data_IF_952440481253
#
_entry.id   IF_952440481253
#
_cell.length_a   1.000
_cell.length_b   1.000
_cell.length_c   1.000
_cell.angle_alpha   90.00
_cell.angle_beta   90.00
_cell.angle_gamma   90.00
#
_symmetry.space_group_name_H-M   'P 1'
#
loop_
_entity.id
_entity.type
_entity.pdbx_description
1 polymer ?
#
# COMPACT_ATOMS: atom_id res chain seq x y z
N UNK A 1 -25.94 -29.85 -2.13
CA UNK A 1 -24.95 -30.08 -0.44
C UNK A 1 -24.25 -29.05 -0.58
N UNK A 2 -24.79 -28.02 0.01
CA UNK A 2 -23.70 -26.76 0.60
C UNK A 2 -23.78 -26.89 1.80
N UNK A 3 -22.54 -26.73 2.18
CA UNK A 3 -22.01 -26.02 3.53
C UNK A 3 -20.58 -25.87 3.63
N UNK A 4 -19.66 -25.17 3.13
CA UNK A 4 -18.70 -24.31 3.88
C UNK A 4 -17.84 -23.37 3.63
N UNK A 5 -19.07 -22.32 3.42
CA UNK A 5 -18.38 -20.39 3.56
C UNK A 5 -18.58 -19.75 4.30
N UNK A 6 -18.80 -20.66 5.77
CA UNK A 6 -19.01 -19.47 7.22
C UNK A 6 -17.37 -19.77 7.82
N UNK A 7 -16.45 -19.60 7.03
CA UNK A 7 -15.14 -19.27 7.99
C UNK A 7 -15.49 -17.66 8.55
N UNK A 8 -16.75 -17.09 9.39
CA UNK A 8 -16.36 -15.47 9.87
C UNK A 8 -15.15 -15.22 10.55
N UNK A 9 -14.24 -14.92 9.60
CA UNK A 9 -13.13 -14.17 9.99
C UNK A 9 -13.54 -13.32 10.99
N UNK A 10 -13.50 -13.29 12.44
CA UNK A 10 -13.46 -12.25 12.98
C UNK A 10 -11.51 -12.09 13.09
N UNK A 11 -10.77 -12.70 12.07
CA UNK A 11 -9.09 -12.28 12.30
C UNK A 11 -8.94 -10.87 12.41
N UNK A 12 -9.73 -10.40 11.57
CA UNK A 12 -8.91 -8.58 11.84
C UNK A 12 -9.34 -7.78 12.43
N UNK A 13 -10.28 -8.38 13.39
CA UNK A 13 -10.91 -6.93 14.38
C UNK A 13 -10.05 -6.74 15.59
N UNK A 14 -9.96 -5.64 15.89
CA UNK A 14 -9.12 -5.38 16.45
C UNK A 14 -7.58 -5.56 16.31
N UNK A 15 -7.33 -5.68 15.48
CA UNK A 15 -6.20 -5.82 14.81
C UNK A 15 -5.34 -4.92 14.47
N UNK A 16 -3.60 -4.93 14.22
CA UNK A 16 -3.37 -3.61 13.82
C UNK A 16 -2.62 -4.40 12.22
N UNK A 17 -2.39 -2.85 11.27
CA UNK A 17 -1.81 -3.26 9.93
C UNK A 17 -0.61 -2.61 9.72
N UNK A 18 0.38 -3.09 10.27
CA UNK A 18 2.07 -2.48 10.49
C UNK A 18 2.41 -2.87 9.06
N UNK A 19 2.35 -4.02 8.61
CA UNK A 19 3.27 -4.46 7.18
C UNK A 19 2.06 -5.69 7.13
N UNK A 20 2.23 -6.06 5.30
CA UNK A 20 1.40 -6.92 4.96
C UNK A 20 2.12 -8.39 5.24
N UNK A 21 3.42 -8.41 5.51
CA UNK A 21 3.62 -9.53 5.86
C UNK A 21 2.77 -10.27 7.41
N UNK A 22 2.74 -9.62 7.94
CA UNK A 22 1.87 -9.95 9.07
C UNK A 22 0.38 -10.42 8.89
N UNK A 23 -0.77 -9.85 7.75
CA UNK A 23 -1.34 -10.58 7.69
C UNK A 23 -1.78 -12.22 6.45
N UNK A 24 -2.50 -13.10 6.87
CA UNK A 24 -2.45 -14.27 6.15
C UNK A 24 -2.95 -13.71 4.81
N UNK A 25 -3.01 -14.88 4.02
CA UNK A 25 -3.50 -15.20 2.80
C UNK A 25 -5.10 -14.47 2.90
N UNK A 26 -5.89 -15.79 3.86
CA UNK A 26 -7.41 -15.38 3.85
C UNK A 26 -7.61 -13.81 3.95
N UNK A 27 -6.80 -13.27 5.04
CA UNK A 27 -7.40 -11.70 5.62
C UNK A 27 -6.57 -10.79 4.63
N UNK A 28 -5.70 -10.69 3.63
CA UNK A 28 -5.88 -10.16 2.15
C UNK A 28 -6.25 -10.20 1.42
N UNK A 29 -7.22 -11.91 0.88
CA UNK A 29 -8.80 -12.01 0.24
C UNK A 29 -9.64 -11.24 0.91
N UNK A 30 -9.73 -11.20 2.06
CA UNK A 30 -10.72 -10.62 2.82
C UNK A 30 -10.91 -8.90 2.79
N UNK A 31 -9.85 -8.14 2.84
CA UNK A 31 -9.20 -6.87 2.49
C UNK A 31 -9.80 -6.71 1.07
N UNK A 32 -9.48 -7.76 0.19
CA UNK A 32 -9.99 -7.34 -1.24
C UNK A 32 -11.34 -7.62 -1.87
N UNK A 33 -11.99 -8.21 -1.25
CA UNK A 33 -12.89 -8.65 -1.38
C UNK A 33 -14.04 -7.74 -0.48
N UNK A 34 -14.03 -7.37 0.57
CA UNK A 34 -14.51 -6.04 0.78
C UNK A 34 -14.64 -5.27 0.71
N UNK A 35 -13.10 -4.74 0.15
CA UNK A 35 -12.58 -3.46 -1.22
C UNK A 35 -14.29 -3.35 -2.01
N UNK A 36 -14.11 -4.34 -3.16
CA UNK A 36 -14.64 -4.41 -3.87
C UNK A 36 -16.36 -4.84 -3.77
N UNK A 37 -16.65 -5.06 -2.33
CA UNK A 37 -18.34 -4.50 -2.04
C UNK A 37 -18.70 -3.23 -1.60
N UNK A 38 -17.20 -2.74 -0.81
CA UNK A 38 -17.52 -1.09 -0.60
C UNK A 38 -17.69 -0.29 -2.03
N UNK A 39 -16.97 -0.36 -2.77
CA UNK A 39 -16.74 0.19 -4.22
C UNK A 39 -18.21 0.46 -5.03
N UNK A 40 -18.62 -1.18 -5.21
CA UNK A 40 -19.54 -1.15 -5.73
C UNK A 40 -20.99 -0.39 -4.79
N UNK A 41 -21.01 -0.52 -3.73
CA UNK A 41 -22.21 -0.08 -2.46
C UNK A 41 -21.95 1.67 -3.10
N UNK A 42 -20.88 2.00 -2.85
CA UNK A 42 -20.75 3.71 -3.55
C UNK A 42 -21.02 4.26 -4.84
N UNK A 43 -20.39 3.37 -5.66
CA UNK A 43 -21.28 3.31 -7.10
C UNK A 43 -22.78 3.18 -7.17
N UNK A 44 -23.39 2.71 -6.61
CA UNK A 44 -24.62 2.54 -6.59
C UNK A 44 -25.34 3.06 -5.74
N UNK A 45 -24.80 4.50 -4.84
CA UNK A 45 -25.33 5.26 -3.67
C UNK A 45 -26.08 4.61 -2.36
N UNK A 46 -25.77 3.06 -2.57
CA UNK A 46 -26.07 2.14 -1.32
C UNK A 46 -25.73 2.62 0.25
N UNK A 47 -26.19 2.60 1.32
CA UNK A 47 -25.54 2.92 2.60
C UNK A 47 -24.82 2.11 3.22
N UNK A 48 -24.04 2.34 3.61
CA UNK A 48 -22.53 2.01 3.70
C UNK A 48 -21.86 2.34 4.98
N UNK A 49 -22.18 2.80 6.50
CA UNK A 49 -22.43 3.23 7.63
C UNK A 49 -21.59 2.38 8.78
N UNK A 50 -20.73 1.53 8.18
CA UNK A 50 -20.28 0.46 9.28
C UNK A 50 -19.79 0.76 10.31
N UNK A 51 -18.74 2.36 10.29
CA UNK A 51 -18.33 2.52 11.63
C UNK A 51 -18.95 4.00 12.27
N UNK A 52 -20.59 3.61 12.32
CA UNK A 52 -20.89 4.92 12.92
C UNK A 52 -21.14 5.35 14.31
N UNK A 53 -20.37 6.19 14.74
CA UNK A 53 -20.33 6.59 16.03
C UNK A 53 -18.66 6.26 16.63
N UNK A 54 -17.98 6.14 15.57
CA UNK A 54 -16.61 5.86 15.62
C UNK A 54 -15.72 7.04 15.02
N UNK A 55 -14.33 7.19 16.01
CA UNK A 55 -13.93 8.36 15.44
C UNK A 55 -12.48 7.24 15.41
N UNK A 56 -11.32 8.36 14.38
CA UNK A 56 -10.28 8.09 13.78
C UNK A 56 -9.02 9.48 14.01
N UNK A 57 -7.88 8.88 14.82
CA UNK A 57 -7.28 9.45 14.81
C UNK A 57 -6.18 9.34 13.60
N UNK A 58 -5.91 10.97 13.06
CA UNK A 58 -4.91 10.59 12.22
C UNK A 58 -3.75 11.56 12.13
N UNK A 59 -2.16 10.83 12.22
CA UNK A 59 -1.17 11.51 12.95
C UNK A 59 -0.48 11.39 11.57
N UNK A 60 0.06 12.61 11.48
CA UNK A 60 1.01 12.89 10.00
C UNK A 60 2.19 13.81 10.40
N UNK A 61 3.05 13.41 10.10
CA UNK A 61 4.12 13.32 10.41
C UNK A 61 5.05 14.18 9.11
N UNK A 62 4.35 13.46 7.96
CA UNK A 62 4.84 13.54 6.48
C UNK A 62 3.15 14.22 5.53
N UNK A 63 3.83 15.32 5.24
CA UNK A 63 2.44 15.98 4.53
C UNK A 63 2.11 14.95 3.20
N UNK A 64 0.54 14.61 3.04
CA UNK A 64 0.38 13.70 1.90
C UNK A 64 -1.18 14.24 1.34
N UNK A 65 -1.68 14.95 0.60
CA UNK A 65 -2.96 14.97 -0.16
C UNK A 65 -3.85 13.83 -0.15
N UNK A 66 -3.30 13.16 -0.91
CA UNK A 66 -3.99 11.46 -1.28
C UNK A 66 -4.09 10.83 0.25
N UNK A 67 -3.25 10.49 0.69
CA UNK A 67 -4.01 9.44 1.89
C UNK A 67 -4.90 10.47 2.95
N UNK A 68 -4.31 11.52 3.53
CA UNK A 68 -5.44 12.33 4.01
C UNK A 68 -6.71 12.12 3.42
N UNK A 69 -7.09 12.92 2.02
CA UNK A 69 -8.30 13.02 1.58
C UNK A 69 -8.84 11.66 1.77
N UNK A 70 -8.05 10.29 1.28
CA UNK A 70 -8.83 8.87 1.03
C UNK A 70 -9.30 8.69 2.33
N UNK A 71 -8.23 8.83 3.28
CA UNK A 71 -8.78 8.50 4.97
C UNK A 71 -9.74 9.09 5.64
N UNK A 72 -9.80 10.16 5.63
CA UNK A 72 -11.07 11.53 5.96
C UNK A 72 -12.33 10.64 5.36
N UNK A 73 -12.34 11.21 4.02
CA UNK A 73 -14.09 10.83 2.98
C UNK A 73 -13.97 9.24 3.36
N UNK A 74 -12.97 8.74 3.30
CA UNK A 74 -13.41 7.18 3.48
C UNK A 74 -13.72 6.62 5.16
N UNK A 75 -13.47 7.62 6.15
CA UNK A 75 -14.09 7.65 7.46
C UNK A 75 -15.40 7.66 7.29
N UNK A 76 -15.41 8.96 7.09
CA UNK A 76 -16.58 9.44 7.23
C UNK A 76 -17.78 8.93 6.34
N UNK A 77 -17.21 8.37 4.90
CA UNK A 77 -18.69 7.61 4.18
C UNK A 77 -18.78 6.38 5.20
N UNK A 78 -17.94 5.66 5.77
CA UNK A 78 -17.91 4.81 6.60
C UNK A 78 -19.16 5.29 8.09
N UNK A 79 -19.13 6.46 7.74
CA UNK A 79 -20.42 7.09 8.89
C UNK A 79 -19.53 7.74 10.56
N UNK A 80 -18.09 7.05 10.81
CA UNK A 80 -17.04 7.94 11.32
C UNK A 80 -16.43 9.39 11.18
N UNK A 81 -16.23 9.83 12.04
CA UNK A 81 -15.26 10.71 12.70
C UNK A 81 -14.01 11.03 12.45
N UNK A 82 -13.34 11.46 11.39
CA UNK A 82 -11.55 11.68 11.17
C UNK A 82 -11.43 12.90 12.01
N UNK A 83 -10.09 12.80 12.64
CA UNK A 83 -9.50 13.75 13.05
C UNK A 83 -8.00 13.76 12.85
N UNK A 84 -7.95 15.33 12.10
CA UNK A 84 -5.99 14.98 11.56
C UNK A 84 -5.42 15.36 12.71
N UNK A 85 -4.23 15.35 12.82
CA UNK A 85 -3.46 15.52 14.04
C UNK A 85 -1.96 15.67 13.10
N UNK A 86 -1.64 16.80 12.88
CA UNK A 86 -0.32 17.39 12.30
C UNK A 86 0.69 16.97 13.83
N UNK A 87 1.83 16.34 13.72
CA UNK A 87 3.04 16.05 14.08
C UNK A 87 3.40 17.16 14.81
N UNK A 88 3.37 18.52 13.82
CA UNK A 88 4.67 19.73 14.11
C UNK A 88 3.20 20.42 15.12
N UNK A 89 2.05 20.23 14.99
CA UNK A 89 0.80 21.20 16.13
C UNK A 89 0.40 20.43 17.38
N UNK A 90 1.59 19.11 17.59
CA UNK A 90 0.59 18.43 18.46
C UNK A 90 2.12 18.13 19.51
N UNK A 91 1.49 17.61 20.20
CA UNK A 91 2.80 17.51 21.61
C UNK A 91 3.81 16.07 20.81
N UNK A 92 3.38 15.20 20.31
CA UNK A 92 4.50 14.55 19.60
C UNK A 92 5.47 15.12 18.67
N UNK A 93 5.75 16.08 18.24
CA UNK A 93 6.40 17.09 17.50
C UNK A 93 7.06 18.22 18.48
N UNK A 94 6.78 18.04 19.45
CA UNK A 94 7.26 18.67 20.89
C UNK A 94 7.88 17.66 22.00
N UNK A 95 8.54 16.62 21.81
CA UNK A 95 8.77 15.78 22.29
C UNK A 95 8.48 14.84 23.21
N UNK A 96 6.87 14.87 23.40
CA UNK A 96 6.11 13.43 24.12
C UNK A 96 6.53 12.20 23.45
N UNK A 97 6.65 11.27 24.54
CA UNK A 97 6.77 9.99 24.01
C UNK A 97 6.00 9.20 23.14
N UNK A 98 6.01 8.39 21.70
CA UNK A 98 5.03 8.03 21.13
C UNK A 98 3.96 6.89 21.87
N UNK A 99 4.50 6.19 23.16
CA UNK A 99 4.24 5.69 24.36
C UNK A 99 2.97 6.51 25.11
N UNK A 100 3.35 7.57 25.14
CA UNK A 100 2.06 8.16 25.68
C UNK A 100 1.00 8.98 25.22
N UNK A 101 1.42 9.29 24.26
CA UNK A 101 0.59 9.85 23.13
C UNK A 101 -0.19 8.34 22.60
N UNK A 102 -0.06 7.01 22.58
CA UNK A 102 -0.64 6.03 22.37
C UNK A 102 -1.86 5.68 23.16
N UNK A 103 -1.66 5.36 24.87
CA UNK A 103 -2.51 5.86 25.69
C UNK A 103 -3.31 6.80 25.92
N UNK A 104 -3.14 7.66 25.49
CA UNK A 104 -3.92 9.09 25.77
C UNK A 104 -5.01 8.64 24.35
N UNK A 105 -4.38 8.49 23.12
CA UNK A 105 -5.48 8.64 22.19
C UNK A 105 -6.30 7.48 21.72
N UNK A 106 -5.43 6.35 22.59
CA UNK A 106 -6.55 4.83 22.73
C UNK A 106 -7.93 5.02 24.01
N UNK A 107 -7.81 6.17 24.37
CA UNK A 107 -8.66 6.50 25.53
C UNK A 107 -10.47 7.68 25.10
N UNK A 108 -9.82 7.71 23.56
CA UNK A 108 -10.38 9.34 23.16
C UNK A 108 -10.86 8.48 21.58
N UNK A 109 -10.56 7.50 21.02
CA UNK A 109 -10.60 7.53 20.14
C UNK A 109 -10.85 5.63 19.69
N UNK A 110 -11.46 5.43 18.19
CA UNK A 110 -11.38 4.16 18.44
C UNK A 110 -10.63 3.16 17.35
N UNK A 111 -9.95 4.30 16.71
CA UNK A 111 -8.41 3.59 15.66
C UNK A 111 -7.25 4.81 15.94
N UNK A 112 -5.92 4.42 14.85
CA UNK A 112 -5.25 5.06 15.23
C UNK A 112 -4.84 5.33 13.37
N UNK A 113 -4.17 5.84 12.65
CA UNK A 113 -3.65 6.07 11.38
C UNK A 113 -2.37 6.79 11.57
N UNK A 114 -1.20 6.25 11.14
CA UNK A 114 -0.03 6.91 11.39
C UNK A 114 0.83 6.79 10.00
N UNK A 115 1.28 8.64 9.57
CA UNK A 115 2.21 8.47 8.30
C UNK A 115 3.32 9.40 8.95
N UNK A 116 4.34 8.80 8.99
CA UNK A 116 5.62 9.24 10.05
C UNK A 116 6.93 8.86 8.72
N UNK A 117 8.01 9.52 9.34
CA UNK A 117 9.59 8.72 8.49
C UNK A 117 9.97 7.44 9.37
N UNK A 118 9.81 7.45 10.35
CA UNK A 118 10.36 6.36 11.30
C UNK A 118 9.20 5.28 11.33
N UNK A 119 9.56 3.40 10.87
CA UNK A 119 9.11 2.43 11.36
C UNK A 119 8.80 2.09 12.37
N UNK A 120 9.83 2.33 13.31
CA UNK A 120 10.03 2.42 14.84
C UNK A 120 8.84 3.35 15.68
N UNK A 121 8.44 4.13 15.54
CA UNK A 121 7.86 4.61 15.62
C UNK A 121 6.49 4.21 15.54
N UNK A 122 5.83 4.06 14.71
CA UNK A 122 4.61 3.21 14.17
C UNK A 122 4.71 1.78 15.07
N UNK A 123 5.92 0.81 15.33
CA UNK A 123 5.68 -0.50 16.02
C UNK A 123 5.43 0.14 17.35
N UNK A 124 6.25 0.75 17.40
CA UNK A 124 6.00 1.78 19.45
C UNK A 124 4.62 1.83 19.53
N UNK A 125 3.69 2.84 18.73
CA UNK A 125 3.03 3.50 18.73
C UNK A 125 1.24 1.84 19.16
N UNK A 126 1.70 1.04 17.96
CA UNK A 126 1.17 -0.38 18.06
C UNK A 126 1.32 -1.12 19.75
N UNK A 127 2.67 -1.42 19.64
CA UNK A 127 2.27 -1.71 20.95
C UNK A 127 1.91 -1.43 22.13
N UNK A 128 1.49 0.24 22.51
CA UNK A 128 1.30 0.34 23.63
C UNK A 128 -0.25 1.36 23.01
N UNK A 129 -0.53 1.28 22.03
CA UNK A 129 -2.45 1.65 21.89
C UNK A 129 -2.99 -0.02 22.39
N UNK A 130 -3.87 0.26 22.78
CA UNK A 130 -5.52 -0.73 22.75
C UNK A 130 -6.51 -0.79 21.54
N UNK A 131 -6.23 -0.04 20.70
CA UNK A 131 -6.97 0.08 19.71
C UNK A 131 -6.49 -0.01 18.42
N UNK A 132 -7.01 -0.20 17.40
CA UNK A 132 -6.44 -0.60 16.05
C UNK A 132 -5.19 0.26 15.76
N UNK A 133 -3.99 0.29 15.15
CA UNK A 133 -3.30 1.24 14.39
C UNK A 133 -2.65 0.74 13.18
N UNK A 134 -3.06 1.76 12.22
CA UNK A 134 -3.10 1.92 10.33
C UNK A 134 -2.02 2.45 10.09
N UNK A 135 -0.74 1.71 9.37
CA UNK A 135 0.11 2.48 9.50
C UNK A 135 0.08 3.00 7.89
N UNK A 136 -0.45 4.30 7.69
CA UNK A 136 -0.39 4.77 6.57
C UNK A 136 0.72 5.00 5.47
N UNK A 137 2.06 5.37 5.97
CA UNK A 137 3.32 4.90 5.64
C UNK A 137 4.66 5.08 6.53
N UNK A 138 5.52 4.53 6.01
CA UNK A 138 6.91 4.93 6.72
C UNK A 138 7.77 4.87 5.54
N UNK A 139 9.09 4.98 6.26
CA UNK A 139 10.08 5.18 5.13
C UNK A 139 10.24 3.47 4.86
N UNK A 140 10.05 2.31 5.49
CA UNK A 140 10.33 0.58 5.37
C UNK A 140 9.61 0.31 4.80
N UNK A 141 8.14 0.91 4.65
CA UNK A 141 6.55 0.03 4.42
C UNK A 141 5.40 1.14 4.27
N UNK A 142 4.66 0.37 3.24
CA UNK A 142 3.31 1.39 2.21
C UNK A 142 2.42 0.27 2.26
N UNK A 143 2.03 -0.22 3.31
CA UNK A 143 0.88 -1.22 3.20
C UNK A 143 -0.31 -0.72 2.69
N UNK A 144 -1.15 -0.16 2.75
CA UNK A 144 -1.91 0.52 2.62
C UNK A 144 -2.17 0.66 0.85
N UNK A 145 -0.85 1.52 0.42
CA UNK A 145 -0.81 1.10 -1.25
C UNK A 145 -0.73 -0.06 -1.71
N UNK A 146 0.18 -0.75 -1.44
CA UNK A 146 0.54 -1.79 -2.40
C UNK A 146 -0.98 -2.90 -1.61
N UNK A 147 -1.58 -3.36 -0.97
CA UNK A 147 -3.03 -3.41 -0.78
C UNK A 147 -4.09 -2.69 -2.07
N UNK A 148 -3.81 -1.73 -2.52
CA UNK A 148 -4.65 -1.08 -3.25
C UNK A 148 -4.15 -1.31 -4.44
N UNK A 149 -3.03 -1.84 -4.74
CA UNK A 149 -2.37 -2.32 -6.34
C UNK A 149 -2.95 -3.48 -6.58
N UNK A 150 -2.80 -4.97 -5.43
CA UNK A 150 -3.30 -5.96 -5.72
C UNK A 150 -4.76 -5.31 -5.51
N UNK A 151 -5.39 -4.66 -5.23
CA UNK A 151 -6.76 -4.76 -5.68
C UNK A 151 -7.44 -4.31 -7.61
N UNK A 152 -6.11 -3.21 -7.67
CA UNK A 152 -6.00 -2.61 -9.23
C UNK A 152 -6.21 -3.28 -10.01
N UNK A 153 -5.40 -4.35 -9.72
CA UNK A 153 -4.77 -5.22 -10.91
C UNK A 153 -5.67 -6.41 -10.73
N UNK A 154 -6.43 -6.35 -9.46
CA UNK A 154 -7.70 -7.59 -9.69
C UNK A 154 -8.54 -7.07 -10.29
N UNK A 155 -8.91 -5.42 -10.35
CA UNK A 155 -10.07 -5.20 -11.47
C UNK A 155 -9.79 -5.37 -12.93
N UNK A 156 -8.40 -5.42 -13.50
CA UNK A 156 -8.17 -5.50 -14.51
C UNK A 156 -7.95 -6.91 -14.79
N UNK A 157 -7.22 -7.53 -14.60
CA UNK A 157 -6.74 -8.91 -14.26
C UNK A 157 -7.77 -10.41 -14.52
N UNK A 158 -8.52 -10.16 -13.28
CA UNK A 158 -9.13 -11.09 -12.37
C UNK A 158 -8.78 -12.53 -11.79
N UNK A 159 -7.51 -12.63 -12.05
CA UNK A 159 -6.57 -13.45 -11.05
C UNK A 159 -5.20 -12.90 -11.17
N UNK A 160 -5.05 -12.65 -9.67
CA UNK A 160 -3.41 -12.21 -9.33
C UNK A 160 -2.70 -13.78 -9.54
N UNK A 161 -2.78 -14.43 -9.04
CA UNK A 161 -2.01 -16.03 -8.65
C UNK A 161 -1.25 -16.24 -10.25
N UNK A 162 0.30 -16.44 -10.28
CA UNK A 162 0.90 -16.99 -11.21
C UNK A 162 1.07 -15.41 -11.89
N UNK A 163 0.93 -14.31 -12.04
CA UNK A 163 1.06 -12.88 -12.91
C UNK A 163 2.09 -12.42 -12.51
N UNK A 164 2.69 -11.58 -13.04
CA UNK A 164 4.17 -11.43 -12.90
C UNK A 164 4.57 -9.41 -13.01
N UNK A 165 5.06 -9.39 -11.92
CA UNK A 165 4.91 -7.62 -11.52
C UNK A 165 5.79 -7.58 -11.44
N UNK A 166 6.59 -6.30 -12.24
CA UNK A 166 8.02 -5.26 -12.45
C UNK A 166 8.02 -4.50 -11.69
N UNK A 167 8.36 -4.03 -10.30
CA UNK A 167 8.68 -3.18 -10.27
C UNK A 167 10.46 -2.23 -10.54
N UNK A 168 9.94 -1.51 -10.81
CA UNK A 168 11.31 -0.75 -11.50
C UNK A 168 11.66 1.03 -11.27
N UNK A 169 13.00 0.85 -10.65
CA UNK A 169 13.86 1.69 -9.90
C UNK A 169 14.48 1.54 -8.39
N UNK A 170 14.32 2.42 -7.64
CA UNK A 170 14.52 2.68 -6.24
C UNK A 170 14.09 1.18 -5.71
N UNK A 171 14.69 0.76 -4.66
CA UNK A 171 14.04 -0.16 -4.08
C UNK A 171 13.60 -0.04 -2.24
N UNK A 172 12.29 0.98 -2.51
CA UNK A 172 12.31 1.94 -1.86
C UNK A 172 10.70 0.60 -1.02
N UNK A 173 10.16 1.63 0.12
CA UNK A 173 9.30 1.17 0.99
C UNK A 173 8.00 0.77 -0.07
N UNK A 174 8.09 1.15 -1.10
CA UNK A 174 6.77 0.44 -2.14
C UNK A 174 7.29 -1.13 -2.69
N UNK A 175 8.74 -0.69 -3.10
CA UNK A 175 9.36 -2.33 -3.89
C UNK A 175 9.17 -3.08 -2.27
N UNK A 176 9.16 -2.47 -0.96
CA UNK A 176 9.31 -3.59 -0.21
C UNK A 176 7.96 -4.13 0.07
N UNK A 177 6.36 -3.32 -0.01
CA UNK A 177 5.02 -3.57 0.45
C UNK A 177 4.51 -3.83 -0.84
N UNK A 178 5.07 -4.06 -2.10
CA UNK A 178 4.86 -4.85 -3.12
C UNK A 178 5.25 -6.63 -2.70
N UNK A 179 6.53 -6.73 -2.38
CA UNK A 179 7.11 -8.12 -2.09
C UNK A 179 6.15 -8.68 -1.42
N UNK A 180 6.22 -8.33 -0.07
CA UNK A 180 5.16 -8.67 0.95
C UNK A 180 3.78 -9.04 0.00
N UNK A 181 3.23 -7.83 -0.88
CA UNK A 181 2.08 -8.41 -0.94
C UNK A 181 1.43 -9.14 -2.59
N UNK A 182 2.81 -9.49 -3.37
CA UNK A 182 2.65 -10.55 -4.28
C UNK A 182 2.80 -12.13 -3.52
N UNK A 183 3.48 -12.12 -2.93
CA UNK A 183 4.10 -12.89 -2.17
C UNK A 183 2.82 -13.19 -1.33
N UNK A 184 1.94 -13.01 -0.62
CA UNK A 184 0.63 -13.22 -0.22
C UNK A 184 -0.50 -13.75 -0.92
N UNK A 185 -0.50 -13.36 -2.61
CA UNK A 185 -1.61 -13.17 -3.47
C UNK A 185 -0.73 -14.62 -5.00
N UNK A 186 0.12 -14.88 -4.06
CA UNK A 186 0.73 -15.96 -5.52
C UNK A 186 1.25 -15.33 -6.67
N UNK A 187 1.89 -14.10 -6.77
CA UNK A 187 1.98 -13.03 -7.87
C UNK A 187 3.82 -13.09 -7.89
N UNK A 188 4.27 -13.59 -9.28
CA UNK A 188 5.43 -13.45 -9.08
C UNK A 188 6.04 -12.04 -9.27
N UNK A 189 7.45 -11.57 -8.14
CA UNK A 189 7.28 -9.71 -8.23
C UNK A 189 9.35 -9.90 -9.05
N UNK A 190 9.58 -8.81 -9.51
CA UNK A 190 10.85 -8.80 -9.92
C UNK A 190 10.98 -7.57 -9.52
N UNK A 191 12.04 -6.73 -8.72
CA UNK A 191 12.22 -5.50 -7.79
C UNK A 191 13.64 -5.45 -9.08
N UNK A 192 13.65 -4.59 -10.28
CA UNK A 192 14.47 -4.10 -10.75
C UNK A 192 15.21 -2.75 -10.43
N UNK A 193 16.14 -2.63 -10.55
CA UNK A 193 17.27 -1.95 -9.57
C UNK A 193 18.52 -1.86 -9.90
N UNK A 194 19.79 -0.77 -9.86
CA UNK A 194 20.76 -0.88 -10.06
C UNK A 194 21.08 -1.56 -8.54
N UNK A 195 22.88 -1.69 -8.86
CA UNK A 195 23.07 -1.67 -7.44
C UNK A 195 23.47 -0.51 -6.65
N UNK A 196 23.22 -0.55 -5.46
CA UNK A 196 23.10 0.13 -4.50
C UNK A 196 22.02 0.73 -3.79
N UNK A 197 21.03 0.32 -5.07
CA UNK A 197 19.50 1.06 -4.61
C UNK A 197 18.41 -0.54 -4.59
N UNK A 198 19.26 -1.45 -4.10
CA UNK A 198 18.13 -2.63 -3.95
C UNK A 198 17.25 -2.64 -2.35
N UNK A 199 16.52 -3.32 -2.52
CA UNK A 199 15.40 -3.53 -1.50
C UNK A 199 16.09 -4.45 -0.49
N UNK A 200 16.12 -3.63 0.90
CA UNK A 200 16.93 -4.42 2.08
C UNK A 200 16.69 -5.88 1.80
N UNK A 201 17.47 -6.43 2.24
CA UNK A 201 17.84 -7.33 2.12
C UNK A 201 16.86 -8.46 2.85
N UNK A 202 16.81 -8.43 4.30
CA UNK A 202 15.66 -8.76 5.04
C UNK A 202 14.31 -8.77 4.87
N UNK A 203 13.96 -7.92 4.43
CA UNK A 203 12.59 -7.35 3.55
C UNK A 203 12.63 -8.57 2.39
N UNK A 204 13.48 -9.06 1.29
CA UNK A 204 13.52 -9.68 0.36
C UNK A 204 13.52 -10.95 1.41
N UNK A 205 14.19 -11.70 1.89
CA UNK A 205 14.55 -12.74 2.28
C UNK A 205 13.01 -12.92 2.96
N UNK A 206 12.10 -12.16 4.13
CA UNK A 206 11.08 -12.67 4.65
C UNK A 206 10.37 -12.62 3.51
N UNK A 207 10.03 -11.65 2.64
CA UNK A 207 9.33 -11.89 1.77
C UNK A 207 9.18 -13.25 0.46
N UNK A 208 10.55 -13.79 0.28
CA UNK A 208 10.75 -15.20 -0.09
C UNK A 208 10.06 -16.20 0.83
N UNK A 209 10.28 -16.24 2.24
CA UNK A 209 10.01 -16.90 3.19
C UNK A 209 7.94 -17.37 2.73
N UNK A 210 7.72 -15.40 2.49
CA UNK A 210 6.25 -16.37 2.46
C UNK A 210 5.73 -16.54 1.34
N UNK A 211 6.25 -16.30 0.06
CA UNK A 211 6.24 -16.99 -1.06
C UNK A 211 6.29 -17.79 -1.57
N UNK A 212 6.82 -18.99 -0.43
CA UNK A 212 6.71 -20.48 -0.34
C UNK A 212 5.43 -20.90 -0.39
N UNK A 213 4.65 -20.26 0.61
CA UNK A 213 3.31 -21.45 1.05
C UNK A 213 2.32 -20.18 -0.05
N UNK A 214 2.40 -19.64 -1.02
CA UNK A 214 1.34 -19.22 -2.61
C UNK A 214 2.31 -19.79 -3.35
N UNK A 215 3.49 -20.38 -3.33
CA UNK A 215 4.44 -20.98 -4.50
C UNK A 215 4.50 -20.09 -6.34
N UNK A 216 4.85 -18.42 -5.40
CA UNK A 216 5.36 -17.50 -6.94
C UNK A 216 7.15 -17.32 -6.24
N UNK A 217 7.54 -16.00 -7.01
CA UNK A 217 8.82 -16.05 -7.09
C UNK A 217 9.10 -14.38 -6.50
N UNK A 218 9.73 -14.21 -5.72
CA UNK A 218 10.33 -13.01 -5.36
C UNK A 218 12.00 -12.66 -5.43
N UNK A 219 12.06 -12.10 -6.31
CA UNK A 219 13.39 -11.82 -6.98
C UNK A 219 13.89 -9.94 -7.13
N UNK A 220 15.18 -10.36 -7.23
CA UNK A 220 16.03 -8.98 -7.32
C UNK A 220 16.66 -9.42 -8.71
N UNK A 221 16.80 -7.99 -9.85
CA UNK A 221 17.36 -8.10 -10.97
C UNK A 221 17.90 -6.35 -11.23
N UNK A 222 19.46 -6.56 -11.53
CA UNK A 222 19.75 -5.86 -12.58
C UNK A 222 19.90 -5.24 -13.86
N UNK A 223 19.03 -5.74 -14.18
CA UNK A 223 19.06 -6.27 -15.81
C UNK A 223 17.18 -5.61 -16.21
N UNK A 224 17.06 -4.32 -16.35
CA UNK A 224 15.64 -3.89 -16.80
C UNK A 224 14.71 -5.37 -17.46
N UNK A 225 15.49 -4.68 -18.78
CA UNK A 225 14.95 -5.51 -19.77
C UNK A 225 14.34 -7.27 -19.81
N UNK A 226 15.70 -7.78 -19.11
CA UNK A 226 15.72 -9.12 -18.60
C UNK A 226 14.30 -9.09 -18.05
N UNK A 227 14.08 -8.60 -16.83
CA UNK A 227 12.84 -8.37 -15.32
C UNK A 227 12.24 -7.96 -16.29
N UNK A 228 11.60 -7.01 -16.96
CA UNK A 228 10.49 -6.90 -17.59
C UNK A 228 9.93 -8.09 -18.59
N UNK A 229 10.58 -8.39 -19.10
CA UNK A 229 10.31 -9.60 -20.30
C UNK A 229 9.05 -10.26 -20.38
N UNK A 230 8.09 -10.38 -20.55
CA UNK A 230 6.59 -10.91 -20.65
C UNK A 230 5.64 -10.58 -19.37
N UNK A 231 6.05 -9.21 -18.28
CA UNK A 231 5.24 -8.44 -17.21
C UNK A 231 4.07 -8.17 -17.65
N UNK A 232 2.91 -9.02 -16.71
CA UNK A 232 1.67 -8.42 -16.26
C UNK A 232 2.00 -6.86 -16.26
N UNK A 233 2.38 -6.33 -14.95
CA UNK A 233 2.01 -5.21 -14.77
C UNK A 233 3.62 -4.70 -14.59
N UNK A 234 4.21 -3.43 -14.77
CA UNK A 234 5.18 -2.59 -14.71
C UNK A 234 4.56 -1.64 -13.60
N UNK A 235 5.64 -1.49 -12.48
CA UNK A 235 5.25 -0.75 -11.57
C UNK A 235 6.33 0.53 -11.51
N UNK A 236 6.47 1.79 -11.13
CA UNK A 236 7.13 2.16 -10.66
C UNK A 236 6.67 2.98 -9.64
N UNK A 237 7.99 3.89 -9.27
CA UNK A 237 7.79 4.63 -7.93
C UNK A 237 8.93 6.28 -8.23
N UNK A 238 8.84 7.40 -7.76
CA UNK A 238 9.90 8.59 -7.75
C UNK A 238 11.15 8.14 -7.36
N UNK A 239 12.23 8.41 -7.55
CA UNK A 239 13.42 7.89 -7.37
C UNK A 239 14.33 8.14 -6.29
N UNK A 240 13.71 9.74 -5.64
CA UNK A 240 13.70 10.36 -4.46
C UNK A 240 12.81 10.49 -3.91
N UNK A 241 12.36 9.64 -2.50
CA UNK A 241 11.29 9.83 -2.01
C UNK A 241 11.85 10.52 -0.85
N UNK A 242 10.13 11.34 -0.44
CA UNK A 242 9.98 12.49 0.75
C UNK A 242 10.80 12.72 1.73
N UNK A 243 11.88 13.41 1.96
CA UNK A 243 13.16 13.73 2.95
C UNK A 243 14.69 13.19 2.25
N UNK A 244 14.30 12.93 1.30
CA UNK A 244 16.00 12.40 0.02
C UNK A 244 16.04 13.48 -0.96
N UNK A 245 15.70 14.53 -0.86
CA UNK A 245 15.41 15.48 -1.89
C UNK A 245 17.35 16.27 -1.94
N UNK A 246 17.53 15.94 -1.35
CA UNK A 246 19.43 16.59 -1.40
C UNK A 246 20.09 15.21 -1.94
N UNK A 247 19.31 14.45 -2.13
CA UNK A 247 19.91 12.95 -3.46
C UNK A 247 19.41 13.04 -4.94
N UNK A 248 18.76 14.39 -5.04
CA UNK A 248 17.95 14.35 -6.03
C UNK A 248 18.90 13.78 -7.68
N UNK A 249 19.98 14.81 -7.09
CA UNK A 249 20.91 14.98 -8.58
C UNK A 249 21.86 13.22 -8.43
N UNK A 250 21.91 12.81 -7.35
CA UNK A 250 23.40 11.58 -7.71
C UNK A 250 22.01 10.40 -7.45
N UNK A 251 20.56 10.53 -7.58
CA UNK A 251 19.68 9.32 -7.61
C UNK A 251 18.96 9.41 -9.13
N UNK A 252 19.08 10.73 -10.09
CA UNK A 252 18.72 10.53 -11.22
C UNK A 252 20.17 10.03 -12.59
N UNK A 253 21.09 10.79 -11.85
CA UNK A 253 22.25 9.97 -12.58
C UNK A 253 21.79 8.48 -12.57
N UNK A 254 22.11 7.30 -11.14
CA UNK A 254 22.30 6.62 -11.28
C UNK A 254 21.08 5.46 -11.24
N UNK A 255 19.99 5.85 -11.46
CA UNK A 255 18.05 5.40 -11.75
C UNK A 255 18.06 5.65 -13.54
N UNK A 256 18.68 7.22 -14.25
CA UNK A 256 18.21 7.34 -15.49
C UNK A 256 18.13 6.36 -16.22
N UNK A 257 18.48 4.71 -16.34
CA UNK A 257 18.09 4.24 -17.17
C UNK A 257 17.22 3.34 -17.10
N UNK A 258 16.63 3.69 -15.51
CA UNK A 258 15.63 2.47 -15.08
C UNK A 258 13.90 3.19 -15.32
N UNK A 259 13.66 3.77 -16.34
CA UNK A 259 12.76 4.36 -16.33
C UNK A 259 11.43 3.67 -17.39
N UNK A 260 10.47 3.95 -16.72
CA UNK A 260 9.07 3.38 -18.05
C UNK A 260 9.10 3.99 -19.02
N UNK A 261 9.25 3.63 -20.15
CA UNK A 261 8.90 4.20 -21.06
C UNK A 261 7.86 2.95 -22.12
N UNK A 262 8.58 3.87 -23.66
CA UNK A 262 7.70 2.56 -24.45
C UNK A 262 8.70 1.42 -24.90
N UNK A 263 9.97 1.63 -24.88
CA UNK A 263 10.45 0.52 -25.35
C UNK A 263 10.43 -0.59 -24.09
N UNK A 264 10.81 0.07 -22.94
CA UNK A 264 10.25 -1.00 -21.68
C UNK A 264 8.75 -1.52 -22.06
N UNK A 265 8.37 -0.78 -21.93
CA UNK A 265 6.79 -1.23 -21.98
C UNK A 265 6.23 -2.10 -23.18
N UNK A 266 7.27 -2.31 -24.44
CA UNK A 266 7.61 -2.88 -25.55
C UNK A 266 7.85 -4.41 -25.25
N UNK A 267 8.66 -4.82 -24.42
CA UNK A 267 8.84 -5.98 -24.24
C UNK A 267 8.25 -7.04 -22.63
N UNK A 268 7.47 -6.29 -22.03
CA UNK A 268 6.11 -6.65 -21.60
C UNK A 268 5.24 -7.33 -22.18
N UNK A 269 4.22 -7.83 -21.61
CA UNK A 269 2.92 -8.45 -22.30
C UNK A 269 2.27 -7.22 -22.99
N UNK A 270 1.63 -7.32 -23.96
CA UNK A 270 0.82 -6.46 -25.05
C UNK A 270 -0.20 -5.77 -24.24
N UNK A 271 -1.11 -6.41 -23.02
CA UNK A 271 -2.02 -6.33 -21.82
C UNK A 271 -1.62 -6.04 -20.64
N UNK A 272 0.13 -5.76 -21.07
CA UNK A 272 0.68 -5.27 -19.36
C UNK A 272 -0.33 -4.15 -18.92
N UNK A 273 -0.34 -4.00 -17.69
CA UNK A 273 -0.68 -2.62 -17.31
C UNK A 273 0.49 -1.77 -16.48
N UNK A 274 0.53 -0.32 -16.50
CA UNK A 274 1.41 0.71 -15.94
C UNK A 274 0.82 1.01 -14.62
N UNK A 275 1.67 0.88 -13.75
CA UNK A 275 0.97 1.82 -12.15
C UNK A 275 1.99 2.57 -11.62
N UNK A 276 1.62 3.55 -10.74
CA UNK A 276 2.73 4.79 -10.01
C UNK A 276 1.51 5.04 -8.87
N UNK A 277 2.07 5.08 -7.53
CA UNK A 277 1.40 5.14 -6.77
C UNK A 277 1.17 7.11 -6.25
N UNK A 278 2.11 7.81 -7.18
CA UNK A 278 1.69 8.98 -7.51
C UNK A 278 2.52 9.97 -5.98
N UNK A 279 2.75 10.96 -6.43
CA UNK A 279 3.17 11.98 -7.38
C UNK A 279 4.10 11.53 -8.45
N UNK A 280 4.27 11.74 -9.43
CA UNK A 280 4.90 10.96 -10.99
C UNK A 280 5.93 12.42 -11.61
N UNK A 281 7.03 11.82 -11.60
CA UNK A 281 8.12 13.19 -12.30
C UNK A 281 8.10 12.56 -13.54
N UNK A 282 7.44 13.52 -14.57
CA UNK A 282 7.39 12.83 -16.19
C UNK A 282 8.90 12.76 -16.40
N UNK A 283 9.28 12.29 -17.40
CA UNK A 283 10.50 12.41 -18.00
C UNK A 283 11.81 11.96 -17.10
N UNK A 284 11.42 11.49 -15.83
CA UNK A 284 12.40 11.04 -14.73
C UNK A 284 12.26 9.49 -15.00
N UNK A 285 11.07 8.87 -13.84
CA UNK A 285 10.56 7.48 -13.31
C UNK A 285 10.13 7.14 -14.71
N UNK A 286 9.35 8.17 -15.69
CA UNK A 286 8.09 7.42 -16.52
C UNK A 286 8.01 8.81 -17.07
N UNK A 287 7.88 8.23 -18.28
CA UNK A 287 7.84 9.00 -20.01
C UNK A 287 5.70 9.31 -19.72
N UNK A 288 6.07 10.74 -20.05
CA UNK A 288 4.65 11.58 -20.48
C UNK A 288 3.82 10.51 -21.15
N UNK A 289 3.71 9.89 -22.21
CA UNK A 289 3.26 8.64 -23.33
C UNK A 289 3.02 7.88 -22.60
N UNK A 290 3.60 6.83 -22.15
CA UNK A 290 3.44 5.92 -20.86
C UNK A 290 2.34 6.07 -19.91
N UNK A 291 3.00 7.26 -18.98
CA UNK A 291 1.77 7.66 -17.96
C UNK A 291 0.31 8.13 -18.89
N UNK A 292 -0.13 8.59 -19.69
CA UNK A 292 -1.13 9.33 -20.67
C UNK A 292 -1.47 7.97 -20.87
N UNK A 293 -0.67 6.93 -21.20
CA UNK A 293 -1.31 5.69 -22.51
C UNK A 293 -1.92 5.08 -21.94
N UNK A 294 -3.26 4.34 -23.01
CA UNK A 294 -3.85 2.96 -22.72
C UNK A 294 -3.83 2.14 -21.55
N UNK A 295 -2.54 1.75 -21.42
CA UNK A 295 -2.02 0.86 -20.73
C UNK A 295 -1.92 1.61 -19.12
N UNK A 296 -2.31 2.51 -18.78
CA UNK A 296 -1.52 2.93 -17.55
C UNK A 296 -2.83 3.08 -16.70
N UNK A 297 -3.41 2.46 -15.57
CA UNK A 297 -4.23 2.52 -15.14
C UNK A 297 -4.19 3.68 -13.21
N UNK A 298 -3.21 4.09 -13.62
CA UNK A 298 -2.69 5.01 -12.04
C UNK A 298 -3.50 6.05 -11.90
N UNK A 299 -4.87 6.40 -12.44
CA UNK A 299 -5.92 7.06 -11.84
C UNK A 299 -7.16 6.09 -11.48
N UNK A 300 -6.79 5.13 -11.77
CA UNK A 300 -8.17 3.80 -11.03
C UNK A 300 -7.48 3.43 -10.01
N UNK A 301 -6.14 2.95 -10.14
CA UNK A 301 -4.92 3.15 -8.61
C UNK A 301 -5.63 4.01 -7.43
N UNK A 302 -5.12 5.04 -7.86
CA UNK A 302 -5.53 6.23 -7.31
C UNK A 302 -6.48 6.20 -6.20
N UNK A 303 -8.00 6.34 -7.58
CA UNK A 303 -9.55 6.31 -6.76
C UNK A 303 -9.11 4.71 -6.17
N UNK A 304 -8.71 4.22 -6.36
CA UNK A 304 -8.93 2.70 -5.06
C UNK A 304 -8.48 3.19 -3.96
N UNK A 305 -7.64 3.93 -3.59
CA UNK A 305 -6.91 3.93 -2.60
C UNK A 305 -8.58 4.09 -1.19
N UNK A 306 -9.43 4.69 -1.80
CA UNK A 306 -10.25 5.23 -1.16
C UNK A 306 -11.21 3.87 -0.59
N UNK A 307 -11.18 2.93 -1.63
CA UNK A 307 -12.03 2.08 -1.91
C UNK A 307 -11.49 0.51 -0.84
N UNK A 308 -10.25 0.53 -0.69
CA UNK A 308 -9.03 -0.44 0.16
C UNK A 308 -9.12 0.19 1.47
N UNK A 309 -9.54 1.19 1.59
CA UNK A 309 -8.96 1.86 2.94
C UNK A 309 -10.30 2.03 3.42
N UNK A 310 -11.10 2.18 3.10
CA UNK A 310 -12.23 1.80 3.51
C UNK A 310 -12.60 0.28 4.29
N UNK A 311 -12.08 -0.37 3.63
CA UNK A 311 -11.84 -1.99 3.59
C UNK A 311 -11.13 -2.16 5.16
N UNK A 312 -10.27 -1.74 5.09
CA UNK A 312 -9.44 -1.67 6.23
C UNK A 312 -10.07 -0.90 7.37
N UNK A 313 -10.45 -0.09 7.26
CA UNK A 313 -10.92 0.40 8.39
C UNK A 313 -12.34 0.33 9.30
N UNK A 314 -12.83 -0.43 8.03
CA UNK A 314 -14.07 -1.25 8.51
C UNK A 314 -13.55 -3.15 9.34
N UNK A 315 -13.56 -3.35 8.50
CA UNK A 315 -12.74 -4.66 9.04
C UNK A 315 -11.82 -5.19 10.17
N UNK A 316 -11.03 -3.63 10.83
CA UNK A 316 -10.49 -3.56 12.10
C UNK A 316 -11.02 -2.71 12.88
N UNK A 317 -12.31 -1.89 12.63
CA UNK A 317 -13.24 -1.02 13.69
C UNK A 317 -14.24 -1.58 13.41
N UNK A 318 -14.82 -1.91 12.62
CA UNK A 318 -16.52 -2.52 12.77
C UNK A 318 -17.02 -3.24 14.00
N UNK A 319 -18.44 -3.26 14.21
CA UNK A 319 -18.83 -4.53 15.15
C UNK A 319 -19.23 -5.09 14.53
N UNK A 320 -19.62 -5.26 13.00
CA UNK A 320 -20.86 -5.91 12.26
C UNK A 320 -19.94 -6.59 10.91
N UNK A 321 -20.60 -8.20 10.84
CA UNK A 321 -19.90 -8.97 9.76
C UNK A 321 -19.90 -8.08 8.36
N UNK A 322 -18.82 -8.09 7.72
CA UNK A 322 -18.83 -7.89 6.20
C UNK A 322 -18.70 -8.26 5.56
#
# INVERSE_FOLDING_TARGET
VGSEMCIRDRGLRNKDLISIHDLSVGEVATILDVAKKLKRKQKNGEPHQYLKGKTLGMIFSKASTRTRVSFEVGFWQLGGHPIYLNDSASQIGRGEPVRDTARVLSRFVDGIMIRTFSHESVLELAKYASIPVINGLTDMLHPCQALTDLFTIMEYKEVLKGRKLVYVGDGNNMAHSLMYACAKVGMNMVCACPQGYQPDPVIVKTAQEDAVHTGCTIEVDDDLFRASKGADVLYTDVWASMGQESEQSIRQEALGEYQINKELLAVARPDAMVLHCLPAHRGEEITEDVLEGPQSKIFDQAENRLHVQKAIMALLMSDEVL
#
